data_IF_758498149183
#
_entry.id   IF_758498149183
#
_cell.length_a   1.000
_cell.length_b   1.000
_cell.length_c   1.000
_cell.angle_alpha   90.00
_cell.angle_beta   90.00
_cell.angle_gamma   90.00
#
_symmetry.space_group_name_H-M   'P 1'
#
loop_
_entity.id
_entity.type
_entity.pdbx_description
1 polymer ?
#
# COMPACT_ATOMS: atom_id res chain seq x y z
N UNK A 1 -65.72 -13.61 -37.81
CA UNK A 1 -64.29 -13.64 -38.17
C UNK A 1 -63.62 -12.98 -36.89
N UNK A 2 -62.34 -13.77 -36.48
CA UNK A 2 -61.82 -14.54 -37.03
C UNK A 2 -61.78 -15.42 -35.15
N UNK A 3 -61.68 -16.97 -35.28
CA UNK A 3 -61.39 -17.50 -34.11
C UNK A 3 -60.48 -17.60 -33.88
N UNK A 4 -59.56 -17.92 -32.15
CA UNK A 4 -58.60 -18.61 -31.89
C UNK A 4 -58.39 -19.51 -30.78
N UNK A 5 -58.29 -20.32 -31.41
CA UNK A 5 -58.12 -21.67 -30.85
C UNK A 5 -57.19 -21.79 -29.83
N UNK A 6 -57.32 -22.25 -28.69
CA UNK A 6 -56.85 -23.11 -27.26
C UNK A 6 -56.32 -24.29 -28.36
N UNK A 7 -54.95 -24.46 -27.32
CA UNK A 7 -54.32 -25.34 -27.73
C UNK A 7 -53.69 -26.36 -26.56
N UNK A 8 -53.74 -27.43 -26.37
CA UNK A 8 -53.94 -28.35 -25.75
C UNK A 8 -52.63 -28.90 -24.74
N UNK A 9 -52.68 -29.21 -22.92
CA UNK A 9 -51.77 -29.42 -22.48
C UNK A 9 -50.80 -31.01 -23.12
N UNK A 10 -49.78 -30.89 -22.95
CA UNK A 10 -48.80 -32.58 -23.42
C UNK A 10 -48.56 -33.58 -21.60
N UNK A 11 -49.15 -34.46 -21.42
CA UNK A 11 -48.92 -35.03 -20.17
C UNK A 11 -47.16 -35.81 -20.26
N UNK A 12 -47.01 -36.13 -19.02
CA UNK A 12 -45.54 -36.08 -18.87
C UNK A 12 -45.08 -37.60 -19.35
N UNK A 13 -43.97 -37.39 -19.91
CA UNK A 13 -43.60 -38.91 -20.62
C UNK A 13 -42.66 -39.82 -19.37
N UNK A 14 -43.32 -40.52 -18.69
CA UNK A 14 -42.89 -41.74 -17.45
C UNK A 14 -42.44 -42.58 -19.00
N UNK A 15 -40.82 -43.21 -18.95
CA UNK A 15 -40.28 -43.90 -19.40
C UNK A 15 -38.93 -44.07 -20.42
N UNK A 16 -37.70 -43.56 -19.03
CA UNK A 16 -36.63 -43.73 -19.32
C UNK A 16 -36.11 -44.56 -18.30
N UNK A 17 -35.21 -45.72 -19.14
CA UNK A 17 -34.67 -46.59 -17.73
C UNK A 17 -33.29 -46.55 -17.97
N UNK A 18 -32.63 -46.27 -16.38
CA UNK A 18 -31.21 -45.98 -15.89
C UNK A 18 -30.08 -46.84 -16.97
N UNK A 19 -29.07 -46.73 -16.93
CA UNK A 19 -28.21 -47.83 -17.42
C UNK A 19 -27.55 -48.32 -16.23
N UNK A 20 -27.55 -49.57 -16.38
CA UNK A 20 -26.58 -50.19 -15.59
C UNK A 20 -25.35 -50.48 -16.53
N UNK A 21 -24.35 -50.64 -14.91
CA UNK A 21 -22.86 -50.31 -15.48
C UNK A 21 -22.13 -51.02 -16.31
N UNK A 22 -20.64 -51.06 -16.34
CA UNK A 22 -19.38 -51.44 -17.64
C UNK A 22 -18.25 -51.95 -16.12
N UNK A 23 -18.09 -53.05 -16.36
CA UNK A 23 -17.06 -53.48 -15.11
C UNK A 23 -15.57 -52.86 -15.32
N UNK A 24 -14.69 -52.63 -14.34
CA UNK A 24 -13.37 -52.44 -14.79
C UNK A 24 -12.75 -53.04 -14.05
N UNK A 25 -11.28 -54.13 -14.16
CA UNK A 25 -10.73 -55.15 -13.24
C UNK A 25 -9.27 -54.79 -14.02
N UNK A 26 -8.29 -54.52 -12.96
CA UNK A 26 -7.72 -54.45 -11.53
C UNK A 26 -6.25 -54.05 -11.83
N UNK A 27 -6.12 -53.24 -10.59
CA UNK A 27 -4.34 -52.64 -9.87
C UNK A 27 -3.69 -52.31 -10.60
N UNK A 28 -3.58 -51.05 -10.05
CA UNK A 28 -2.12 -50.74 -9.28
C UNK A 28 -1.85 -49.88 -8.34
N UNK A 29 -1.12 -50.67 -6.88
CA UNK A 29 -0.59 -49.53 -6.31
C UNK A 29 0.23 -48.43 -6.54
N UNK A 30 0.35 -47.30 -5.83
CA UNK A 30 1.24 -46.77 -5.34
C UNK A 30 1.34 -45.36 -4.53
N UNK A 31 1.44 -45.38 -3.40
CA UNK A 31 1.98 -44.82 -2.15
C UNK A 31 0.87 -43.13 -1.82
N UNK A 32 0.15 -43.73 -0.13
CA UNK A 32 0.34 -42.75 0.33
C UNK A 32 1.69 -42.08 1.26
N UNK A 33 1.54 -40.57 1.06
CA UNK A 33 1.90 -39.67 1.52
C UNK A 33 1.54 -38.92 2.18
N UNK A 34 0.51 -39.24 3.19
CA UNK A 34 0.17 -38.33 4.55
C UNK A 34 1.35 -38.66 5.57
N UNK A 35 2.26 -37.66 5.38
CA UNK A 35 3.08 -37.66 6.78
C UNK A 35 2.22 -37.37 7.40
N UNK A 36 1.90 -37.82 8.28
CA UNK A 36 1.39 -37.49 9.99
C UNK A 36 2.56 -37.42 10.75
N UNK A 37 3.01 -36.61 10.95
CA UNK A 37 4.12 -36.86 12.03
C UNK A 37 3.03 -36.51 13.79
N UNK A 38 2.68 -37.67 14.10
CA UNK A 38 2.46 -37.98 15.47
C UNK A 38 4.12 -38.13 16.14
N UNK A 39 4.24 -36.94 16.57
CA UNK A 39 5.45 -37.09 17.91
C UNK A 39 5.15 -37.32 19.05
N UNK A 40 5.42 -38.37 19.63
CA UNK A 40 4.87 -38.42 21.64
C UNK A 40 6.07 -38.25 22.17
N UNK A 41 6.13 -37.03 22.62
CA UNK A 41 6.66 -36.45 23.66
C UNK A 41 6.48 -35.02 24.10
N UNK A 42 6.30 -34.61 25.02
CA UNK A 42 5.65 -33.68 25.74
C UNK A 42 7.36 -32.39 25.49
N UNK A 43 8.05 -32.97 24.45
CA UNK A 43 8.87 -31.41 24.82
C UNK A 43 8.70 -30.30 23.40
N UNK A 44 8.73 -28.83 23.95
CA UNK A 44 8.56 -27.73 23.11
C UNK A 44 9.50 -27.69 21.98
N UNK A 45 9.36 -28.17 20.93
CA UNK A 45 10.15 -27.43 20.05
C UNK A 45 10.95 -26.34 19.34
N UNK A 46 12.44 -26.09 20.16
CA UNK A 46 13.21 -25.31 20.02
C UNK A 46 12.58 -24.43 18.28
N UNK A 47 12.58 -23.04 18.25
CA UNK A 47 11.86 -22.80 16.75
C UNK A 47 13.17 -23.08 15.92
N UNK A 48 13.11 -24.47 15.00
CA UNK A 48 14.61 -24.45 14.15
C UNK A 48 14.46 -23.04 12.98
N UNK A 49 15.78 -22.29 13.13
CA UNK A 49 15.55 -21.12 12.36
C UNK A 49 16.10 -21.73 11.01
N UNK A 50 15.09 -21.84 10.16
CA UNK A 50 15.16 -22.84 8.74
C UNK A 50 16.27 -21.84 7.97
N UNK A 51 17.41 -22.82 8.38
CA UNK A 51 18.99 -22.10 7.58
C UNK A 51 18.64 -21.57 5.44
N UNK A 52 17.56 -22.04 5.31
CA UNK A 52 16.71 -21.24 3.98
C UNK A 52 16.32 -20.08 3.95
N UNK A 53 16.38 -19.44 4.78
CA UNK A 53 15.94 -17.99 5.03
C UNK A 53 16.66 -16.88 4.73
N UNK A 54 17.83 -17.37 5.25
CA UNK A 54 19.02 -16.16 5.43
C UNK A 54 19.69 -15.73 4.57
N UNK A 55 19.71 -16.86 3.24
CA UNK A 55 20.51 -16.34 1.75
C UNK A 55 19.70 -15.08 1.04
N UNK A 56 18.17 -15.64 1.67
CA UNK A 56 17.02 -14.76 0.63
C UNK A 56 16.81 -13.38 1.63
N UNK A 57 17.48 -13.56 2.29
CA UNK A 57 17.78 -12.06 3.27
C UNK A 57 18.84 -11.70 2.83
N UNK A 58 19.98 -12.20 2.44
CA UNK A 58 20.64 -11.76 2.08
C UNK A 58 20.94 -11.12 0.39
N UNK A 59 20.33 -11.76 -0.40
CA UNK A 59 19.90 -11.12 -1.92
C UNK A 59 18.98 -10.80 -1.60
N UNK A 60 17.80 -9.82 -1.22
CA UNK A 60 16.82 -9.12 -0.89
C UNK A 60 17.51 -7.74 -0.52
N UNK A 61 18.72 -8.15 0.30
CA UNK A 61 19.19 -7.10 0.81
C UNK A 61 20.13 -6.33 0.02
N UNK A 62 20.94 -7.26 -1.07
CA UNK A 62 22.00 -7.00 -1.83
C UNK A 62 21.33 -6.26 -3.21
N UNK A 63 19.83 -6.98 -3.65
CA UNK A 63 19.19 -6.04 -4.58
C UNK A 63 19.09 -5.21 -3.81
N UNK A 64 18.58 -4.64 -2.84
CA UNK A 64 17.91 -3.21 -2.61
C UNK A 64 19.54 -2.42 -2.51
N UNK A 65 20.49 -2.96 -1.84
CA UNK A 65 21.85 -2.11 -2.63
C UNK A 65 22.20 -2.00 -3.65
N UNK A 66 21.91 -2.88 -4.40
CA UNK A 66 22.35 -2.46 -5.75
C UNK A 66 21.97 -1.75 -6.44
N UNK A 67 20.52 -1.53 -6.39
CA UNK A 67 19.50 -0.72 -6.60
C UNK A 67 19.63 0.71 -6.29
N UNK A 68 19.58 0.76 -4.55
CA UNK A 68 20.40 1.88 -4.26
C UNK A 68 21.76 2.61 -4.88
N UNK A 69 22.90 1.61 -5.44
CA UNK A 69 24.20 2.38 -6.06
C UNK A 69 23.87 2.47 -7.77
N UNK A 70 22.88 1.93 -7.87
CA UNK A 70 22.28 2.53 -9.71
C UNK A 70 21.84 3.38 -9.64
N UNK A 71 20.45 3.99 -9.02
CA UNK A 71 19.08 4.53 -9.01
C UNK A 71 19.59 5.83 -8.09
N UNK A 72 20.30 5.84 -7.17
CA UNK A 72 20.43 6.37 -5.31
C UNK A 72 19.67 6.31 -4.80
N UNK A 73 19.66 7.36 -3.98
CA UNK A 73 18.93 7.43 -2.39
C UNK A 73 17.41 7.17 -2.59
N UNK A 74 17.05 8.38 -3.58
CA UNK A 74 15.46 9.02 -3.73
C UNK A 74 14.70 7.64 -4.23
N UNK A 75 15.22 7.07 -4.85
CA UNK A 75 14.32 5.79 -5.55
C UNK A 75 14.41 4.72 -4.41
N UNK A 76 15.34 4.48 -3.62
CA UNK A 76 15.13 3.76 -2.50
C UNK A 76 13.91 4.37 -1.41
N UNK A 77 14.07 5.65 -0.37
CA UNK A 77 13.25 6.28 -0.30
C UNK A 77 11.78 6.08 -0.82
N UNK A 78 11.38 6.08 -1.91
CA UNK A 78 9.89 6.39 -2.32
C UNK A 78 9.73 4.70 -2.80
N UNK A 79 10.11 3.68 -2.41
CA UNK A 79 9.92 2.23 -2.47
C UNK A 79 9.38 2.09 -1.25
N UNK A 80 10.65 2.64 -0.31
CA UNK A 80 10.40 2.05 1.06
C UNK A 80 9.05 2.88 1.32
N UNK A 81 8.64 4.20 1.19
CA UNK A 81 7.80 4.49 1.47
C UNK A 81 6.44 4.20 1.32
N UNK A 82 6.47 3.61 -0.19
CA UNK A 82 5.15 3.00 -0.77
C UNK A 82 4.86 1.41 -0.21
N UNK A 83 6.25 1.00 0.40
CA UNK A 83 5.62 -0.64 1.20
C UNK A 83 5.37 -0.15 2.60
N UNK A 84 5.76 0.99 3.18
CA UNK A 84 4.94 1.28 4.35
C UNK A 84 3.73 2.03 4.45
N UNK A 85 3.69 2.52 3.22
CA UNK A 85 2.10 2.98 3.23
C UNK A 85 1.21 1.71 2.73
N UNK A 86 1.34 1.11 2.02
CA UNK A 86 0.82 -0.28 1.77
C UNK A 86 0.29 -1.12 3.76
N UNK A 87 2.06 -1.61 3.60
CA UNK A 87 2.10 -2.17 5.41
C UNK A 87 1.04 -1.63 6.71
N UNK A 88 0.70 0.15 6.41
CA UNK A 88 0.07 0.57 7.25
C UNK A 88 -1.86 0.71 6.68
N UNK A 89 -1.73 0.29 5.63
CA UNK A 89 -2.85 0.00 4.71
C UNK A 89 -4.10 -0.82 5.20
N UNK A 90 -2.88 -2.42 5.37
CA UNK A 90 -3.33 -3.55 5.80
C UNK A 90 -3.08 -3.73 7.44
N UNK A 91 -2.18 -2.97 8.21
CA UNK A 91 -2.58 -2.63 9.58
C UNK A 91 -3.58 -1.99 10.28
N UNK A 92 -4.53 -1.35 9.24
CA UNK A 92 -5.72 -0.69 9.55
C UNK A 92 -7.00 -2.08 9.21
N UNK A 93 -7.10 -2.82 8.37
CA UNK A 93 -7.66 -3.80 8.48
C UNK A 93 -6.93 -5.06 9.49
N UNK A 94 -6.18 -4.82 9.48
CA UNK A 94 -5.61 -5.97 11.16
C UNK A 94 -6.28 -5.61 12.14
N UNK A 95 -6.13 -4.34 12.38
CA UNK A 95 -6.38 -3.65 14.27
C UNK A 95 -8.12 -3.70 14.10
N UNK A 96 -8.81 -3.82 12.78
CA UNK A 96 -10.33 -3.63 12.76
C UNK A 96 -10.68 -5.19 12.90
N UNK A 97 -10.29 -6.00 12.31
CA UNK A 97 -10.35 -7.35 11.90
C UNK A 97 -10.19 -7.67 13.39
N UNK A 98 -9.18 -7.59 14.41
CA UNK A 98 -8.67 -8.22 15.73
C UNK A 98 -10.15 -7.49 16.86
N UNK A 99 -10.26 -6.07 16.60
CA UNK A 99 -10.92 -5.63 17.32
C UNK A 99 -12.57 -6.13 17.24
N UNK A 100 -12.74 -6.31 15.96
CA UNK A 100 -14.41 -6.73 16.06
C UNK A 100 -14.50 -8.28 16.26
N UNK A 101 -13.36 -9.10 16.70
CA UNK A 101 -13.30 -10.63 17.61
C UNK A 101 -13.06 -11.69 16.42
N UNK A 102 -12.83 -10.93 14.68
CA UNK A 102 -12.15 -11.98 13.89
C UNK A 102 -10.93 -12.59 14.30
N UNK A 103 -11.02 -13.88 13.88
CA UNK A 103 -9.50 -14.41 13.84
C UNK A 103 -8.58 -13.93 13.05
N UNK A 104 -7.72 -13.52 12.89
CA UNK A 104 -6.34 -13.47 11.94
C UNK A 104 -5.50 -14.30 11.85
N UNK A 105 -4.95 -15.03 10.82
CA UNK A 105 -4.46 -16.05 10.96
C UNK A 105 -2.44 -15.64 10.32
N UNK A 106 -2.72 -14.39 9.31
CA UNK A 106 -1.17 -14.34 8.96
C UNK A 106 -1.52 -12.83 8.59
N UNK A 107 0.04 -12.50 8.92
CA UNK A 107 0.18 -10.40 8.63
C UNK A 107 1.56 -10.81 7.75
N UNK A 108 1.41 -10.85 6.93
CA UNK A 108 3.17 -10.22 6.02
C UNK A 108 3.28 -9.21 5.32
N UNK A 109 4.35 -8.84 5.22
CA UNK A 109 4.91 -7.97 4.31
C UNK A 109 5.50 -8.11 3.30
N UNK A 110 5.01 -8.36 1.74
CA UNK A 110 5.83 -8.73 0.52
C UNK A 110 5.03 -9.82 0.11
N UNK A 111 5.20 -10.51 -0.81
CA UNK A 111 4.59 -11.51 -1.73
C UNK A 111 5.82 -12.03 -2.27
N UNK A 112 5.51 -13.54 -2.64
CA UNK A 112 6.83 -14.29 -3.33
C UNK A 112 7.17 -15.55 -2.10
N UNK A 113 7.96 -16.17 -1.88
CA UNK A 113 8.55 -16.97 -0.75
C UNK A 113 8.99 -16.19 0.24
N UNK A 114 8.26 -16.72 1.55
CA UNK A 114 8.59 -17.00 2.76
C UNK A 114 10.08 -16.52 3.60
N UNK A 115 10.38 -15.66 3.92
CA UNK A 115 11.81 -14.97 3.74
C UNK A 115 11.99 -15.29 5.50
N UNK A 116 11.39 -14.77 6.64
CA UNK A 116 11.36 -14.76 7.46
C UNK A 116 9.36 -14.93 8.38
N UNK A 117 9.58 -15.35 9.45
CA UNK A 117 7.78 -14.75 10.36
C UNK A 117 8.26 -15.63 11.55
N UNK A 118 7.16 -15.40 12.24
CA UNK A 118 7.24 -15.46 13.65
C UNK A 118 5.83 -15.49 13.95
N UNK A 119 5.46 -17.40 15.06
CA UNK A 119 4.10 -17.19 15.20
C UNK A 119 4.00 -16.58 16.56
N UNK A 120 2.61 -14.84 16.90
CA UNK A 120 2.65 -14.76 18.08
C UNK A 120 1.23 -14.52 18.53
N UNK A 121 0.50 -15.56 19.68
CA UNK A 121 -0.61 -16.07 19.99
C UNK A 121 -1.22 -17.18 18.50
N UNK A 122 -2.09 -16.02 17.78
CA UNK A 122 -3.14 -17.01 16.61
C UNK A 122 -2.49 -16.58 15.28
N UNK A 123 -1.61 -15.30 15.29
CA UNK A 123 -1.19 -14.70 14.21
C UNK A 123 0.33 -15.07 13.43
N UNK A 124 0.68 -15.50 12.15
CA UNK A 124 1.80 -15.44 11.63
C UNK A 124 2.49 -14.25 11.25
N UNK A 125 3.18 -13.63 11.80
CA UNK A 125 3.38 -12.25 11.13
C UNK A 125 4.98 -12.68 10.36
N UNK A 126 5.31 -11.95 9.33
CA UNK A 126 6.63 -12.06 8.75
C UNK A 126 6.86 -10.95 7.48
N UNK A 127 7.63 -11.45 6.67
CA UNK A 127 8.31 -11.05 5.86
C UNK A 127 8.70 -11.70 4.44
N UNK A 128 7.93 -11.56 2.90
CA UNK A 128 8.41 -12.42 1.84
C UNK A 128 9.46 -11.16 0.87
N UNK A 129 10.06 -12.41 0.35
CA UNK A 129 11.15 -11.55 -0.62
C UNK A 129 10.96 -10.75 -1.48
N UNK A 130 9.54 -10.02 -1.66
CA UNK A 130 9.07 -9.13 -2.80
C UNK A 130 8.56 -8.08 -1.76
N UNK A 131 9.41 -7.34 -1.86
CA UNK A 131 8.64 -5.94 -0.95
C UNK A 131 7.79 -5.46 -1.98
N UNK A 132 6.82 -5.97 -2.27
CA UNK A 132 5.06 -5.17 -3.17
C UNK A 132 4.70 -5.67 -2.05
N UNK A 133 4.13 -4.24 -1.91
CA UNK A 133 2.68 -4.63 -1.00
C UNK A 133 2.78 -5.73 0.56
N UNK A 134 1.68 -5.77 1.17
CA UNK A 134 1.71 -6.72 2.44
C UNK A 134 0.00 -7.36 2.09
N UNK A 135 -0.09 -8.47 2.95
CA UNK A 135 -1.31 -9.03 3.26
C UNK A 135 -2.30 -9.38 4.90
N UNK A 136 -3.25 -9.46 4.97
CA UNK A 136 -4.19 -9.90 6.36
C UNK A 136 -4.64 -10.89 5.95
N UNK A 137 -4.92 -11.92 6.31
CA UNK A 137 -5.18 -12.99 6.40
C UNK A 137 -6.23 -13.37 7.42
N UNK A 138 -7.67 -12.81 6.91
CA UNK A 138 -8.78 -13.24 7.78
C UNK A 138 -9.62 -14.61 7.01
N UNK A 139 -9.73 -15.66 8.10
CA UNK A 139 -10.53 -16.73 6.94
C UNK A 139 -12.51 -16.34 6.76
N UNK A 140 -12.42 -16.95 5.66
CA UNK A 140 -13.99 -16.85 5.13
C UNK A 140 -14.32 -15.34 4.71
N UNK A 141 -13.27 -14.87 4.14
CA UNK A 141 -13.19 -13.64 2.98
C UNK A 141 -13.72 -13.91 2.15
N UNK A 142 -13.38 -15.07 1.20
CA UNK A 142 -13.95 -16.01 0.22
C UNK A 142 -15.07 -16.32 0.01
N UNK A 143 -15.54 -16.49 -0.73
CA UNK A 143 -16.87 -16.97 -0.24
C UNK A 143 -17.00 -18.77 -0.56
N UNK A 144 -16.13 -19.50 -1.09
CA UNK A 144 -15.42 -20.70 -1.15
C UNK A 144 -14.66 -21.04 -0.59
N UNK A 145 -13.91 -20.14 0.37
CA UNK A 145 -12.50 -20.69 1.44
C UNK A 145 -12.93 -21.78 2.25
N UNK A 146 -12.29 -22.63 2.75
CA UNK A 146 -13.00 -23.53 3.67
C UNK A 146 -12.22 -23.33 4.89
N UNK A 147 -12.89 -22.82 5.64
CA UNK A 147 -12.45 -22.14 7.18
C UNK A 147 -13.02 -23.73 8.06
N UNK A 148 -11.53 -23.86 8.65
CA UNK A 148 -11.50 -24.96 10.07
C UNK A 148 -13.04 -24.06 10.75
N UNK A 149 -13.67 -26.09 11.14
CA UNK A 149 -14.43 -25.53 12.14
C UNK A 149 -14.58 -24.84 13.38
N UNK A 150 -13.49 -25.09 14.08
CA UNK A 150 -12.97 -24.19 15.17
C UNK A 150 -12.67 -22.64 14.73
N UNK A 151 -12.50 -22.21 13.41
CA UNK A 151 -12.30 -20.65 13.23
C UNK A 151 -13.31 -20.18 12.86
N UNK A 152 -14.57 -20.68 12.07
CA UNK A 152 -15.91 -20.59 11.63
C UNK A 152 -16.75 -19.88 12.34
N UNK A 153 -16.52 -19.58 14.03
CA UNK A 153 -17.36 -18.70 14.31
C UNK A 153 -16.57 -17.17 14.68
N UNK A 154 -15.60 -17.31 13.96
CA UNK A 154 -14.63 -16.41 14.12
C UNK A 154 -13.81 -15.34 12.76
N UNK A 155 -14.51 -16.31 11.82
CA UNK A 155 -14.38 -15.98 10.05
C UNK A 155 -15.63 -14.24 10.50
N UNK A 156 -14.52 -14.06 9.11
CA UNK A 156 -15.59 -12.61 8.54
C UNK A 156 -17.15 -13.03 8.09
N UNK A 157 -17.20 -14.01 6.97
CA UNK A 157 -18.40 -14.77 6.72
C UNK A 157 -19.79 -14.35 7.91
N UNK A 158 -19.22 -14.83 8.99
CA UNK A 158 -19.97 -14.77 10.38
C UNK A 158 -19.80 -13.46 11.14
N UNK A 159 -19.07 -12.50 10.62
CA UNK A 159 -18.96 -10.90 11.16
C UNK A 159 -20.32 -10.62 11.30
N UNK A 160 -20.73 -9.33 12.03
CA UNK A 160 -21.71 -8.49 11.82
C UNK A 160 -21.89 -7.45 10.59
N UNK A 161 -22.75 -7.37 10.14
CA UNK A 161 -22.52 -6.40 8.64
C UNK A 161 -21.99 -4.91 9.13
N UNK A 162 -21.89 -4.92 10.60
CA UNK A 162 -21.40 -2.90 10.46
C UNK A 162 -19.57 -3.22 10.72
N UNK A 163 -19.53 -4.62 11.01
CA UNK A 163 -17.92 -4.78 11.64
C UNK A 163 -17.14 -5.28 10.10
N UNK A 164 -17.84 -6.01 9.10
CA UNK A 164 -17.65 -6.07 7.79
C UNK A 164 -17.37 -4.79 6.87
N UNK A 165 -18.35 -4.14 6.79
CA UNK A 165 -18.06 -2.37 6.38
C UNK A 165 -16.99 -1.47 7.00
N UNK A 166 -16.49 -1.58 8.46
CA UNK A 166 -15.60 -1.32 9.37
C UNK A 166 -14.38 -1.86 9.12
N UNK A 167 -13.97 -2.79 8.91
CA UNK A 167 -13.00 -3.55 8.42
C UNK A 167 -12.82 -3.39 6.77
N UNK A 168 -13.57 -3.44 5.41
CA UNK A 168 -13.71 -3.07 4.73
C UNK A 168 -13.24 -1.91 4.35
N UNK A 169 -13.49 -0.88 4.74
CA UNK A 169 -13.26 0.71 5.04
C UNK A 169 -11.87 1.01 5.84
N UNK A 170 -11.35 0.17 7.05
CA UNK A 170 -9.90 0.07 7.62
C UNK A 170 -8.69 1.02 6.59
N UNK A 171 -8.59 0.01 5.96
CA UNK A 171 -7.37 0.35 5.26
C UNK A 171 -7.26 1.85 4.42
N UNK A 172 -8.32 2.25 4.02
CA UNK A 172 -8.64 3.74 3.19
C UNK A 172 -8.58 5.04 4.49
N UNK A 173 -8.88 4.64 5.51
CA UNK A 173 -9.18 4.98 6.95
C UNK A 173 -7.93 5.22 7.16
N UNK A 174 -6.84 4.23 7.25
CA UNK A 174 -5.82 4.56 7.81
C UNK A 174 -4.79 5.58 6.71
N UNK A 175 -5.52 5.75 5.41
CA UNK A 175 -4.52 6.67 4.53
C UNK A 175 -4.99 8.68 5.05
N UNK A 176 -6.08 8.70 4.86
CA UNK A 176 -6.18 9.70 5.98
C UNK A 176 -5.54 10.35 7.01
N UNK A 177 -5.67 9.16 8.08
CA UNK A 177 -4.61 8.82 8.99
C UNK A 177 -3.39 9.27 9.36
N UNK A 178 -2.99 8.64 8.15
CA UNK A 178 -1.70 8.97 7.96
C UNK A 178 -0.75 9.93 7.39
N UNK A 179 -2.21 10.69 6.44
CA UNK A 179 -1.99 11.29 5.66
C UNK A 179 -1.75 12.88 6.57
N UNK A 180 -3.42 12.88 7.50
CA UNK A 180 -3.36 13.79 8.96
C UNK A 180 -1.77 13.92 9.54
N UNK A 181 -0.85 12.63 10.01
CA UNK A 181 -0.33 12.50 10.95
C UNK A 181 1.19 13.16 10.20
N UNK A 182 1.28 12.61 8.80
CA UNK A 182 2.57 13.33 8.26
C UNK A 182 2.32 14.51 7.65
N UNK A 183 1.19 15.15 7.91
CA UNK A 183 0.94 16.87 7.63
C UNK A 183 1.32 17.45 8.93
N UNK A 184 0.77 16.98 9.65
CA UNK A 184 0.92 17.32 11.09
C UNK A 184 2.65 17.55 11.53
N UNK A 185 3.47 16.64 11.20
CA UNK A 185 4.70 15.98 10.99
C UNK A 185 5.40 17.11 10.29
N UNK A 186 4.92 17.76 9.22
CA UNK A 186 6.09 18.44 8.36
C UNK A 186 5.28 19.83 8.85
N UNK A 187 3.97 20.51 8.80
CA UNK A 187 4.28 21.86 9.70
C UNK A 187 4.79 21.64 11.27
N UNK A 188 4.85 21.15 11.62
CA UNK A 188 6.06 20.72 13.01
C UNK A 188 7.68 20.98 13.34
N UNK A 189 7.56 20.47 12.12
CA UNK A 189 9.28 20.12 11.96
C UNK A 189 9.95 20.85 10.97
N UNK A 190 9.39 21.36 9.40
CA UNK A 190 9.62 22.35 8.53
C UNK A 190 9.34 23.64 9.07
N UNK A 191 10.20 24.40 8.52
CA UNK A 191 10.07 26.25 8.54
C UNK A 191 8.78 26.22 7.20
N UNK A 192 8.01 26.49 7.42
CA UNK A 192 6.90 27.21 6.87
C UNK A 192 7.55 28.44 5.91
N UNK A 193 8.12 28.26 4.84
CA UNK A 193 8.41 29.43 3.40
C UNK A 193 7.05 30.06 3.94
N UNK A 194 7.58 31.39 4.69
CA UNK A 194 6.10 32.79 4.63
C UNK A 194 5.87 33.36 2.96
N UNK A 195 4.78 32.64 2.42
CA UNK A 195 4.54 32.93 1.25
C UNK A 195 4.45 34.35 0.71
N UNK A 196 4.29 35.08 1.81
CA UNK A 196 4.25 37.25 1.91
C UNK A 196 5.35 36.87 1.77
N UNK A 197 6.52 36.20 2.00
CA UNK A 197 8.53 36.42 1.69
C UNK A 197 9.17 36.28 1.04
N UNK A 198 9.06 36.54 -0.48
CA UNK A 198 9.38 36.15 -1.71
C UNK A 198 10.97 36.79 -1.98
N UNK A 199 11.95 35.71 -1.51
CA UNK A 199 13.34 36.43 -2.03
C UNK A 199 14.08 35.88 -3.01
N UNK A 200 14.85 36.12 -3.19
CA UNK A 200 15.78 35.92 -5.62
C UNK A 200 16.00 34.67 -4.62
N UNK A 201 15.89 33.30 -5.56
CA UNK A 201 16.95 32.20 -5.47
C UNK A 201 17.96 32.11 -5.70
N UNK A 202 18.05 32.59 -7.07
CA UNK A 202 19.18 32.64 -7.66
C UNK A 202 19.26 33.62 -9.31
N UNK A 203 20.37 34.04 -9.37
CA UNK A 203 20.53 34.78 -10.20
C UNK A 203 21.28 34.33 -11.59
N UNK A 204 20.95 34.49 -12.64
CA UNK A 204 21.56 34.34 -13.67
C UNK A 204 22.79 35.26 -14.34
N UNK A 205 24.12 34.72 -14.56
CA UNK A 205 25.03 35.19 -14.52
C UNK A 205 24.56 35.46 -16.21
N UNK A 206 25.30 37.09 -16.44
CA UNK A 206 24.92 37.87 -17.84
C UNK A 206 23.16 38.50 -17.65
N UNK A 207 22.71 38.67 -16.57
CA UNK A 207 21.18 38.69 -16.38
C UNK A 207 21.15 40.53 -16.18
N UNK A 208 19.81 41.25 -16.34
CA UNK A 208 19.90 42.61 -15.95
C UNK A 208 19.95 42.47 -14.40
N UNK A 209 19.59 41.63 -13.66
CA UNK A 209 19.57 41.53 -12.47
C UNK A 209 20.87 41.35 -11.88
N UNK A 210 22.26 40.44 -12.38
CA UNK A 210 23.38 40.38 -12.39
C UNK A 210 23.93 41.57 -12.39
N UNK A 211 23.73 42.27 -13.40
CA UNK A 211 24.16 44.05 -14.11
C UNK A 211 23.70 44.68 -13.06
N UNK A 212 22.67 44.26 -12.09
CA UNK A 212 22.22 45.18 -11.09
C UNK A 212 22.76 45.01 -9.37
N UNK A 213 23.41 43.60 -9.38
CA UNK A 213 23.97 43.49 -8.36
C UNK A 213 23.20 42.80 -7.46
N UNK A 214 21.75 42.19 -8.24
CA UNK A 214 20.64 41.57 -7.46
C UNK A 214 21.98 40.52 -6.69
N UNK A 215 21.44 39.73 -5.51
CA UNK A 215 22.18 38.47 -5.26
C UNK A 215 20.94 37.51 -4.40
N UNK A 216 21.66 35.92 -4.27
CA UNK A 216 20.42 35.18 -3.78
C UNK A 216 19.95 35.66 -2.28
N UNK A 217 18.92 35.69 -1.78
CA UNK A 217 18.59 36.04 -0.70
C UNK A 217 18.16 37.55 -0.60
N UNK A 218 18.18 38.80 -1.75
CA UNK A 218 17.59 39.95 -1.70
C UNK A 218 16.39 39.84 -1.92
N UNK A 219 15.50 40.82 -1.33
CA UNK A 219 14.19 40.97 -1.43
C UNK A 219 14.00 42.68 -2.12
N UNK A 220 13.48 42.25 -3.09
CA UNK A 220 13.21 43.40 -4.21
C UNK A 220 11.84 44.26 -3.34
N UNK A 221 12.28 45.07 -3.22
CA UNK A 221 11.44 46.60 -2.02
C UNK A 221 10.66 47.07 -3.34
N UNK A 222 11.65 47.54 -3.88
CA UNK A 222 10.26 48.43 -4.87
C UNK A 222 11.14 48.58 -6.52
N UNK A 223 11.05 48.97 -7.75
CA UNK A 223 11.42 49.50 -9.05
C UNK A 223 11.13 50.21 -9.54
N UNK A 224 11.73 51.63 -9.81
CA UNK A 224 11.77 52.59 -10.27
C UNK A 224 10.55 53.31 -9.42
N UNK A 225 10.24 53.23 -8.06
CA UNK A 225 9.38 53.79 -6.61
C UNK A 225 8.64 52.83 -6.70
N UNK A 226 7.73 52.04 -7.97
CA UNK A 226 6.86 51.37 -7.82
C UNK A 226 7.17 50.23 -6.67
N UNK A 227 5.98 49.96 -5.80
CA UNK A 227 6.67 48.64 -4.64
C UNK A 227 6.05 47.87 -5.16
N UNK A 228 7.18 46.36 -4.49
CA UNK A 228 6.86 45.39 -5.10
C UNK A 228 6.65 44.14 -3.99
N UNK A 229 5.53 43.99 -3.33
CA UNK A 229 5.41 43.23 -2.40
C UNK A 229 5.16 42.15 -2.81
N UNK A 230 5.08 41.68 -3.98
CA UNK A 230 4.35 40.02 -4.99
C UNK A 230 5.55 40.37 -5.79
N UNK A 231 5.59 38.99 -6.26
CA UNK A 231 6.78 38.87 -7.48
C UNK A 231 5.93 39.37 -8.69
N UNK A 232 4.66 39.35 -8.69
CA UNK A 232 4.30 39.55 -9.63
C UNK A 232 4.05 41.15 -10.02
N UNK A 233 4.16 42.08 -8.89
CA UNK A 233 4.28 43.06 -8.76
C UNK A 233 5.87 43.97 -9.67
N UNK A 234 6.59 42.76 -9.08
CA UNK A 234 8.41 42.90 -9.97
C UNK A 234 8.39 42.36 -11.29
N UNK A 235 7.59 41.68 -11.52
CA UNK A 235 7.17 41.15 -12.78
C UNK A 235 6.13 41.97 -13.95
N UNK A 236 5.36 42.87 -13.64
CA UNK A 236 4.44 43.88 -14.37
C UNK A 236 5.29 45.12 -13.95
N UNK A 237 6.30 45.68 -13.07
CA UNK A 237 7.08 46.92 -12.87
C UNK A 237 8.14 46.76 -14.15
N UNK A 238 8.75 45.63 -13.74
CA UNK A 238 9.93 45.22 -15.55
C UNK A 238 9.05 45.53 -16.67
N UNK A 239 8.38 44.78 -17.29
CA UNK A 239 7.76 44.38 -17.99
C UNK A 239 7.26 45.30 -18.84
N UNK A 240 6.34 46.69 -18.29
CA UNK A 240 6.24 48.44 -18.39
C UNK A 240 7.18 49.20 -19.02
N UNK A 241 8.61 48.72 -18.85
CA UNK A 241 9.50 49.31 -19.34
C UNK A 241 10.72 48.58 -19.59
N UNK A 242 10.27 48.47 -21.29
CA UNK A 242 11.22 47.25 -21.71
C UNK A 242 12.63 48.32 -22.22
N UNK A 243 13.64 47.62 -22.05
CA UNK A 243 15.18 48.52 -22.12
C UNK A 243 15.17 49.48 -21.62
N UNK A 244 14.86 49.87 -20.82
CA UNK A 244 14.77 51.16 -19.99
C UNK A 244 15.63 50.95 -18.94
N UNK A 245 16.42 51.90 -18.81
CA UNK A 245 17.42 51.71 -16.64
C UNK A 245 16.84 52.11 -15.81
N UNK A 246 16.44 51.33 -15.07
CA UNK A 246 15.48 51.54 -13.89
C UNK A 246 16.12 51.16 -12.72
N UNK A 247 15.89 52.31 -11.65
CA UNK A 247 16.47 51.84 -10.27
C UNK A 247 15.74 50.98 -9.49
N UNK A 248 16.74 49.93 -8.76
CA UNK A 248 15.60 48.77 -8.20
C UNK A 248 16.25 48.68 -6.44
N UNK A 249 15.56 48.58 -5.81
CA UNK A 249 15.49 49.10 -4.09
C UNK A 249 15.73 47.51 -3.55
N UNK A 250 16.49 47.05 -2.93
CA UNK A 250 16.61 45.78 -2.29
C UNK A 250 16.61 45.95 -1.05
N UNK A 251 16.32 44.83 -0.36
CA UNK A 251 16.62 44.64 1.06
C UNK A 251 17.46 43.20 1.32
N UNK A 252 18.48 43.30 2.09
CA UNK A 252 19.74 42.39 1.99
C UNK A 252 20.00 42.30 3.41
N UNK A 253 20.03 40.77 3.86
CA UNK A 253 20.19 40.58 5.35
C UNK A 253 21.68 40.61 5.27
#
# INVERSE_FOLDING_TARGET
MTDVTEAPSTPPDETRPAPAGEPGSPSKTTTDSTTTNVVPDGQIAEPEIERSGAWRLLLTAAAIAALWWWQGLALVVVILALVFMITMHEFGHYITAKRAGMKVTQFFIGFGPRVWSIRRGETEYGIRAIPAGAFVKVPGMLRDEEVAASDEARSYRKASFKDRVVMASAGSAMHFIMAFVLLMGYFTFFDQVNPDVWSVESVVSGSAADAAGVQPGDRVISVDGVPTPEVRDLSEAVRARPGETVPVVVERD
#
